data_IF_599727886444
#
_entry.id   IF_599727886444
#
_cell.length_a   1.000
_cell.length_b   1.000
_cell.length_c   1.000
_cell.angle_alpha   90.00
_cell.angle_beta   90.00
_cell.angle_gamma   90.00
#
_symmetry.space_group_name_H-M   'P 1'
#
loop_
_entity.id
_entity.type
_entity.pdbx_description
1 polymer ?
#
# COMPACT_ATOMS: atom_id res chain seq x y z
N UNK A 1 1.49 18.03 20.84
CA UNK A 1 2.39 18.86 19.81
C UNK A 1 1.14 19.33 19.02
N UNK A 2 1.30 20.33 18.17
CA UNK A 2 0.67 20.78 16.85
C UNK A 2 0.47 19.90 15.80
N UNK A 3 -0.49 20.19 14.97
CA UNK A 3 -0.88 19.34 14.03
C UNK A 3 -1.58 20.20 13.03
N UNK A 4 -1.74 19.92 11.89
CA UNK A 4 -1.81 20.50 11.04
C UNK A 4 -2.79 19.94 9.97
N UNK A 5 -3.87 20.17 9.12
CA UNK A 5 -4.86 19.25 8.37
C UNK A 5 -4.30 19.50 7.05
N UNK A 6 -4.03 18.19 6.70
CA UNK A 6 -4.00 17.93 5.20
C UNK A 6 -4.52 17.53 4.17
N UNK A 7 -5.25 18.07 3.45
CA UNK A 7 -6.21 17.51 2.40
C UNK A 7 -5.82 16.93 1.02
N UNK A 8 -4.77 16.24 0.76
CA UNK A 8 -4.10 16.44 -0.73
C UNK A 8 -5.29 16.46 -1.57
N UNK A 9 -6.61 15.48 -1.78
CA UNK A 9 -7.28 15.74 -2.57
C UNK A 9 -8.78 16.62 -2.38
N UNK A 10 -8.75 17.35 -1.61
CA UNK A 10 -9.73 18.08 -1.15
C UNK A 10 -10.54 17.77 0.52
N UNK A 11 -11.96 18.53 0.99
CA UNK A 11 -11.84 18.08 2.19
C UNK A 11 -13.27 17.31 1.67
N UNK A 12 -13.48 17.23 0.89
CA UNK A 12 -15.10 15.94 0.72
C UNK A 12 -14.27 14.77 0.37
N UNK A 13 -13.18 14.15 0.88
CA UNK A 13 -13.18 13.03 0.40
C UNK A 13 -12.35 12.29 2.26
N UNK A 14 -12.98 11.16 1.75
CA UNK A 14 -12.40 10.12 3.69
C UNK A 14 -10.98 9.75 3.10
N UNK A 15 -10.30 10.24 3.92
CA UNK A 15 -8.61 9.11 3.70
C UNK A 15 -8.44 8.46 5.39
N UNK A 16 -7.78 7.16 4.26
CA UNK A 16 -7.34 5.69 5.13
C UNK A 16 -6.12 5.63 4.81
N UNK A 17 -5.43 4.99 6.30
CA UNK A 17 -4.24 4.68 5.79
C UNK A 17 -2.94 5.17 5.51
N UNK A 18 -2.98 6.44 6.59
CA UNK A 18 -1.96 7.46 5.86
C UNK A 18 -0.51 6.62 7.04
N UNK A 19 0.53 7.20 6.00
CA UNK A 19 1.73 6.85 6.55
C UNK A 19 3.04 7.35 5.50
N UNK A 20 4.20 7.90 6.29
CA UNK A 20 5.11 8.65 5.55
C UNK A 20 6.36 8.05 5.06
N UNK A 21 6.36 8.54 3.75
CA UNK A 21 8.12 7.63 3.61
C UNK A 21 9.02 7.65 4.60
N UNK A 22 9.99 6.42 3.95
CA UNK A 22 11.08 6.49 5.32
C UNK A 22 11.88 7.40 5.27
N UNK A 23 12.01 8.11 3.95
CA UNK A 23 12.83 9.53 3.94
C UNK A 23 12.07 10.49 4.30
N UNK A 24 10.83 10.59 4.73
CA UNK A 24 10.14 11.87 5.24
C UNK A 24 9.46 12.97 4.34
N UNK A 25 9.57 12.52 2.74
CA UNK A 25 9.48 13.01 1.61
C UNK A 25 8.10 12.99 1.00
N UNK A 26 7.03 12.30 1.42
CA UNK A 26 6.32 11.92 0.85
C UNK A 26 4.93 11.13 1.52
N UNK A 27 3.83 11.49 1.26
CA UNK A 27 2.44 10.77 1.90
C UNK A 27 2.12 9.89 1.43
N UNK A 28 2.01 8.36 1.94
CA UNK A 28 0.96 7.73 1.18
C UNK A 28 -0.56 7.21 1.79
N UNK A 29 -1.62 7.28 1.29
CA UNK A 29 -2.62 7.70 1.94
C UNK A 29 -3.82 6.51 0.96
N UNK A 30 -5.14 6.33 1.29
CA UNK A 30 -5.88 5.96 0.68
C UNK A 30 -7.31 7.06 0.45
N UNK A 31 -7.78 7.04 -0.49
CA UNK A 31 -9.19 7.90 -0.63
C UNK A 31 -10.06 7.15 -0.82
N UNK A 32 -10.83 6.76 -0.23
CA UNK A 32 -12.41 6.06 0.25
C UNK A 32 -13.06 6.19 -1.37
N UNK A 33 -13.30 5.28 -1.89
CA UNK A 33 -13.78 5.26 -3.70
C UNK A 33 -12.88 5.73 -4.54
N UNK A 34 -12.12 6.60 -4.63
CA UNK A 34 -10.94 6.66 -5.19
C UNK A 34 -9.66 5.95 -5.66
N UNK A 35 -9.28 5.27 -4.93
CA UNK A 35 -8.04 4.98 -4.89
C UNK A 35 -6.68 5.22 -3.99
N UNK A 36 -5.62 4.45 -4.04
CA UNK A 36 -4.42 4.78 -3.74
C UNK A 36 -3.56 6.03 -4.39
N UNK A 37 -3.04 6.84 -3.17
CA UNK A 37 -2.33 7.88 -3.67
C UNK A 37 -1.27 8.16 -2.93
N UNK A 38 -0.56 8.74 -3.64
CA UNK A 38 0.98 9.51 -3.27
C UNK A 38 1.01 11.33 -3.23
N UNK A 39 1.12 12.26 -2.12
CA UNK A 39 1.58 13.35 -3.18
C UNK A 39 2.72 13.87 -1.67
N UNK A 40 2.91 14.89 -2.09
CA UNK A 40 4.28 15.54 -1.26
C UNK A 40 3.85 15.62 0.12
N UNK A 41 4.54 15.66 1.24
CA UNK A 41 4.64 15.53 2.35
C UNK A 41 3.83 16.89 2.69
N UNK A 42 3.46 17.43 2.06
CA UNK A 42 3.00 19.05 2.61
C UNK A 42 1.21 18.88 1.87
N UNK A 43 0.97 17.78 1.29
CA UNK A 43 -0.15 17.23 0.11
C UNK A 43 0.12 18.19 -0.88
N UNK A 44 0.86 18.73 -1.72
CA UNK A 44 0.89 18.75 -2.66
C UNK A 44 1.63 18.18 -3.76
N UNK A 45 0.70 17.92 -5.23
CA UNK A 45 0.63 17.00 -6.31
C UNK A 45 0.24 15.61 -6.14
N UNK A 46 -0.59 15.40 -5.48
CA UNK A 46 -1.13 13.91 -5.45
C UNK A 46 -1.33 13.46 -6.72
N UNK A 47 -1.23 11.92 -7.02
CA UNK A 47 -1.45 11.32 -7.53
C UNK A 47 -1.79 9.99 -7.76
N UNK A 48 -2.83 9.58 -8.17
CA UNK A 48 -2.66 7.97 -8.33
C UNK A 48 -2.36 6.84 -8.64
N UNK A 49 -2.33 5.94 -7.64
CA UNK A 49 -1.04 4.83 -8.35
C UNK A 49 -1.34 3.46 -8.65
N UNK A 50 -3.16 3.52 -7.70
CA UNK A 50 -3.41 2.16 -7.73
C UNK A 50 -4.62 1.97 -6.86
N UNK A 51 -5.11 1.13 -6.80
CA UNK A 51 -6.33 0.60 -6.00
C UNK A 51 -6.22 -0.51 -4.67
N UNK A 52 -5.47 -0.27 -3.83
CA UNK A 52 -4.77 -1.43 -2.81
C UNK A 52 -5.35 -0.71 -1.57
N UNK A 53 -5.57 -1.75 -1.04
CA UNK A 53 -6.30 -1.21 0.95
C UNK A 53 -5.23 -1.44 1.47
N UNK A 54 -5.02 -1.62 2.51
CA UNK A 54 -3.59 -1.53 3.94
C UNK A 54 -2.45 -1.18 3.13
N UNK A 55 -2.27 0.32 2.49
CA UNK A 55 -0.66 0.40 1.59
C UNK A 55 0.11 0.49 2.83
N UNK A 56 1.05 -0.16 2.60
CA UNK A 56 2.41 0.11 3.19
C UNK A 56 3.66 0.53 2.17
N UNK A 57 4.93 1.03 3.08
CA UNK A 57 5.91 1.66 2.04
C UNK A 57 6.84 0.26 1.80
N UNK A 58 7.55 -0.09 0.82
CA UNK A 58 8.83 -0.74 0.62
C UNK A 58 9.75 0.44 0.62
N UNK A 59 10.99 0.43 1.14
CA UNK A 59 11.41 1.52 1.23
C UNK A 59 10.52 3.22 0.39
N UNK A 60 11.53 3.86 -0.22
CA UNK A 60 11.09 5.16 -1.00
C UNK A 60 10.23 4.82 -2.04
N UNK A 61 10.50 3.79 -2.97
CA UNK A 61 10.38 3.47 -4.77
C UNK A 61 8.81 2.64 -4.14
N UNK A 62 8.31 2.03 -3.54
CA UNK A 62 7.93 1.17 -3.75
C UNK A 62 6.65 0.71 -2.79
N UNK A 63 5.87 0.54 -3.26
CA UNK A 63 3.99 0.41 -2.45
C UNK A 63 3.63 -1.25 -2.18
N UNK A 64 3.16 -1.79 -1.12
CA UNK A 64 2.73 -2.67 -0.86
C UNK A 64 1.37 -2.92 -0.27
N UNK A 65 0.44 -3.38 -1.33
CA UNK A 65 -1.05 -3.44 -0.61
C UNK A 65 -1.36 -4.69 -0.88
N UNK A 66 -3.15 -4.49 -0.53
CA UNK A 66 -3.71 -5.75 -1.35
C UNK A 66 -4.64 -5.04 -1.51
N UNK A 67 -4.98 -6.47 -2.57
CA UNK A 67 -5.84 -6.39 -3.76
C UNK A 67 -7.09 -6.90 -3.62
N UNK A 68 -7.98 -6.75 -2.90
CA UNK A 68 -8.93 -7.95 -2.24
C UNK A 68 -10.57 -7.15 -3.11
N UNK A 69 -11.13 -8.66 -3.30
CA UNK A 69 -12.20 -8.45 -3.17
C UNK A 69 -13.47 -9.23 -2.49
N UNK A 70 -14.73 -8.42 -2.52
CA UNK A 70 -15.90 -9.22 -1.76
C UNK A 70 -16.62 -9.23 -1.94
N UNK A 71 -17.80 -9.95 -1.43
CA UNK A 71 -19.62 -9.54 -2.20
C UNK A 71 -20.43 -8.88 -1.10
N UNK A 72 -19.82 -8.33 -0.18
CA UNK A 72 -20.88 -7.80 0.96
C UNK A 72 -20.70 -7.94 2.38
N UNK A 73 -20.49 -9.35 2.05
CA UNK A 73 -20.52 -10.32 3.56
C UNK A 73 -18.70 -10.91 3.70
N UNK A 74 -18.23 -11.13 2.79
CA UNK A 74 -17.22 -11.98 2.84
C UNK A 74 -15.93 -11.72 1.72
N UNK A 75 -14.54 -11.32 2.28
CA UNK A 75 -14.08 -11.43 0.70
C UNK A 75 -13.96 -12.08 -0.11
N UNK A 76 -13.50 -12.27 -1.23
CA UNK A 76 -13.80 -13.59 -1.67
C UNK A 76 -12.47 -14.41 -2.36
N UNK A 77 -11.45 -12.77 -2.78
CA UNK A 77 -10.43 -12.96 -3.57
C UNK A 77 -9.25 -11.86 -2.49
N UNK A 78 -8.03 -11.74 -2.05
CA UNK A 78 -6.80 -11.22 -1.53
C UNK A 78 -5.73 -11.71 -2.16
N UNK A 79 -4.99 -10.23 -3.07
CA UNK A 79 -3.31 -10.93 -3.01
C UNK A 79 -2.79 -9.55 -2.83
N UNK A 80 -1.58 -9.82 -2.57
CA UNK A 80 -0.46 -9.06 -2.17
C UNK A 80 -0.13 -8.31 -3.60
N UNK A 81 0.10 -7.27 -3.26
CA UNK A 81 0.86 -6.58 -4.80
C UNK A 81 1.50 -5.20 -4.39
N UNK A 82 2.88 -5.53 -5.11
CA UNK A 82 3.66 -3.77 -5.46
C UNK A 82 3.34 -3.06 -6.13
N UNK A 83 3.42 -2.04 -6.27
CA UNK A 83 3.39 -1.24 -7.05
C UNK A 83 4.65 0.31 -6.98
N UNK A 84 4.67 0.87 -7.73
CA UNK A 84 5.78 1.45 -7.85
C UNK A 84 5.57 2.75 -7.73
N UNK A 85 6.14 3.91 -7.03
CA UNK A 85 5.62 5.18 -6.46
C UNK A 85 4.77 6.22 -7.48
N UNK A 86 5.35 5.87 -9.13
CA UNK A 86 5.22 6.45 -10.28
C UNK A 86 3.83 5.77 -10.63
N UNK A 87 2.92 4.77 -10.16
CA UNK A 87 1.98 3.87 -10.62
C UNK A 87 2.47 2.94 -11.56
N UNK A 88 3.62 3.16 -12.07
CA UNK A 88 4.16 2.61 -13.59
C UNK A 88 4.08 1.01 -13.73
N UNK A 89 4.63 0.51 -12.70
CA UNK A 89 5.05 -1.02 -12.44
C UNK A 89 4.36 -1.81 -11.52
N UNK A 90 3.80 -3.04 -11.96
CA UNK A 90 2.72 -3.41 -10.75
C UNK A 90 3.10 -5.09 -10.67
N UNK A 91 3.33 -5.55 -9.72
CA UNK A 91 3.37 -7.04 -9.71
C UNK A 91 2.74 -8.06 -8.31
N UNK A 92 2.27 -8.92 -8.70
CA UNK A 92 1.60 -9.72 -7.92
C UNK A 92 2.55 -10.47 -7.04
N UNK A 93 2.71 -10.60 -5.69
CA UNK A 93 3.74 -11.32 -4.96
C UNK A 93 3.28 -12.49 -4.45
N UNK A 94 1.81 -12.65 -4.04
CA UNK A 94 1.00 -13.48 -3.32
C UNK A 94 0.39 -14.58 -4.07
N UNK A 95 0.57 -15.76 -3.78
CA UNK A 95 0.17 -17.20 -4.53
C UNK A 95 -1.05 -16.98 -4.28
N UNK A 96 -2.13 -16.67 -6.16
CA UNK A 96 -3.31 -16.67 -6.24
C UNK A 96 -3.91 -17.81 -4.97
N UNK A 97 -3.68 -18.90 -4.33
CA UNK A 97 -5.15 -19.72 -4.07
C UNK A 97 -4.90 -19.38 -2.40
N UNK A 98 -4.04 -18.10 -2.01
CA UNK A 98 -4.09 -18.03 -0.67
C UNK A 98 -4.82 -16.27 -0.43
N UNK A 99 -6.26 -15.81 0.15
CA UNK A 99 -6.51 -14.89 0.52
C UNK A 99 -5.66 -14.04 1.49
N UNK A 100 -4.84 -13.53 0.48
CA UNK A 100 -3.12 -13.02 1.53
C UNK A 100 -3.74 -11.22 1.74
N UNK A 101 -3.71 -10.75 3.13
CA UNK A 101 -4.35 -9.50 3.55
C UNK A 101 -3.45 -8.89 4.50
N UNK A 102 -3.37 -7.80 4.55
CA UNK A 102 -2.80 -7.06 5.90
C UNK A 102 -1.37 -6.83 5.61
N UNK A 103 -0.84 -6.62 4.52
CA UNK A 103 0.77 -6.68 4.78
C UNK A 103 1.56 -5.87 5.36
N UNK A 104 2.89 -6.12 6.01
CA UNK A 104 3.22 -5.65 6.99
C UNK A 104 4.80 -5.79 6.43
N UNK A 105 5.66 -4.78 6.36
CA UNK A 105 7.08 -5.08 5.36
C UNK A 105 7.90 -4.60 6.60
N UNK A 106 9.08 -5.63 6.60
CA UNK A 106 10.25 -5.75 7.42
C UNK A 106 10.97 -4.38 7.20
N UNK A 107 11.62 -3.82 8.46
CA UNK A 107 12.80 -3.30 8.47
C UNK A 107 13.97 -2.74 7.54
N UNK A 108 14.50 -4.05 7.07
CA UNK A 108 15.04 -3.83 5.86
C UNK A 108 14.48 -4.11 5.04
N UNK A 109 13.29 -4.15 4.54
CA UNK A 109 12.75 -4.14 3.31
C UNK A 109 12.82 -5.45 2.40
N UNK A 110 13.67 -6.76 2.99
CA UNK A 110 13.59 -7.94 2.50
C UNK A 110 12.36 -8.93 2.72
N UNK A 111 11.24 -8.79 3.70
CA UNK A 111 10.23 -9.87 3.83
C UNK A 111 9.16 -9.02 4.24
N UNK A 112 8.03 -9.63 4.00
CA UNK A 112 6.82 -9.24 4.20
C UNK A 112 5.58 -10.16 4.99
N UNK A 113 4.92 -9.73 5.73
CA UNK A 113 4.43 -10.61 6.63
C UNK A 113 2.97 -10.23 6.27
N UNK A 114 2.05 -11.30 6.41
CA UNK A 114 1.17 -11.06 5.79
C UNK A 114 -0.23 -12.00 6.31
N UNK A 115 -1.39 -11.92 6.47
CA UNK A 115 -2.04 -12.75 6.97
C UNK A 115 -3.20 -13.92 6.06
N UNK A 116 -3.91 -14.63 6.33
CA UNK A 116 -5.19 -15.26 5.10
C UNK A 116 -6.04 -14.90 5.84
N UNK A 117 -7.24 -15.60 5.19
CA UNK A 117 -8.65 -15.56 5.61
C UNK A 117 -9.04 -16.75 6.61
N UNK A 118 -7.99 -17.61 6.80
CA UNK A 118 -8.12 -18.90 7.70
C UNK A 118 -7.43 -18.59 8.90
N UNK A 119 -7.23 -17.25 9.06
CA UNK A 119 -6.24 -16.40 10.42
C UNK A 119 -5.02 -17.28 10.45
N UNK A 120 -4.42 -18.09 9.32
CA UNK A 120 -2.47 -18.06 9.50
C UNK A 120 -1.57 -17.05 9.33
N UNK A 121 -0.58 -17.03 9.75
CA UNK A 121 0.80 -15.63 9.73
C UNK A 121 1.38 -16.24 8.29
N UNK A 122 1.51 -15.74 7.22
CA UNK A 122 2.76 -16.31 6.36
C UNK A 122 3.94 -14.71 6.28
N UNK A 123 5.56 -15.55 6.17
CA UNK A 123 6.19 -14.40 6.23
C UNK A 123 7.03 -15.05 4.38
N UNK A 124 7.06 -13.94 3.94
CA UNK A 124 7.51 -14.05 2.28
C UNK A 124 8.56 -13.26 1.91
N UNK A 125 9.93 -13.33 2.10
CA UNK A 125 10.84 -13.03 1.56
C UNK A 125 10.57 -12.03 0.01
N UNK A 126 11.23 -11.00 0.18
CA UNK A 126 11.03 -10.25 -1.25
C UNK A 126 12.12 -10.20 -2.07
N UNK A 127 11.60 -10.24 -3.43
CA UNK A 127 12.87 -10.35 -4.07
C UNK A 127 12.53 -9.38 -5.66
N UNK A 128 11.87 -8.00 -4.91
CA UNK A 128 12.14 -6.88 -6.19
C UNK A 128 13.62 -6.64 -6.46
N UNK A 129 14.07 -6.60 -7.89
CA UNK A 129 15.05 -5.89 -7.86
C UNK A 129 15.42 -4.55 -8.01
N UNK A 130 16.12 -4.53 -7.07
CA UNK A 130 16.34 -2.69 -7.64
C UNK A 130 16.59 -2.24 -8.84
N UNK A 131 16.54 -1.25 -9.40
CA UNK A 131 16.47 -1.09 -11.13
C UNK A 131 18.09 -0.78 -10.75
N UNK A 132 19.25 -1.58 -11.90
CA UNK A 132 20.49 -1.30 -11.91
C UNK A 132 20.92 0.09 -11.72
N UNK A 133 22.00 0.73 -10.81
CA UNK A 133 22.38 1.72 -10.96
C UNK A 133 23.25 1.98 -12.30
#
# INVERSE_FOLDING_TARGET
GERKEISPNGKDCSYLWPSISPDGTKLLYKVAGKGTFISNIDGSSPIRIANLNAPVWLGNEWIIGMNDKDNGERILSSSIEAVSIDGQKHQTLSDPSTIAMFPAVSTDNSSIAFNSDNGDIYLMKINIKQKAK
#
